data_IF_254567230331
#
_entry.id   IF_254567230331
#
_cell.length_a   1.000
_cell.length_b   1.000
_cell.length_c   1.000
_cell.angle_alpha   90.00
_cell.angle_beta   90.00
_cell.angle_gamma   90.00
#
_symmetry.space_group_name_H-M   'P 1'
#
loop_
_entity.id
_entity.type
_entity.pdbx_description
1 polymer ?
#
# COMPACT_ATOMS: atom_id res chain seq x y z
N UNK A 1 12.22 -14.17 -2.94
CA UNK A 1 11.60 -13.57 -4.20
C UNK A 1 12.32 -14.91 -5.10
N UNK A 2 13.11 -15.41 -5.31
CA UNK A 2 13.93 -16.11 -6.30
C UNK A 2 13.15 -17.75 -6.02
N UNK A 3 12.87 -17.82 -5.46
CA UNK A 3 11.98 -19.64 -4.80
C UNK A 3 11.12 -19.92 -5.65
N UNK A 4 10.19 -18.84 -5.25
CA UNK A 4 8.71 -18.72 -5.57
C UNK A 4 8.66 -18.49 -7.53
N UNK A 5 9.71 -17.66 -7.93
CA UNK A 5 10.02 -17.54 -9.46
C UNK A 5 10.28 -18.90 -9.92
N UNK A 6 11.13 -19.43 -9.09
CA UNK A 6 11.86 -20.67 -10.12
C UNK A 6 10.72 -22.12 -9.70
N UNK A 7 9.78 -21.72 -8.94
CA UNK A 7 8.53 -22.90 -8.48
C UNK A 7 7.87 -22.56 -9.68
N UNK A 8 7.06 -21.47 -9.72
CA UNK A 8 6.17 -21.27 -11.28
C UNK A 8 7.14 -21.54 -12.60
N UNK A 9 8.04 -21.44 -12.85
CA UNK A 9 8.93 -21.75 -14.03
C UNK A 9 9.00 -23.08 -14.35
N UNK A 10 9.67 -23.83 -13.24
CA UNK A 10 9.45 -25.44 -13.08
C UNK A 10 8.35 -25.83 -13.32
N UNK A 11 6.98 -25.36 -12.95
CA UNK A 11 6.07 -25.94 -12.80
C UNK A 11 4.97 -25.74 -14.22
N UNK A 12 5.68 -24.60 -14.95
CA UNK A 12 5.40 -24.44 -16.41
C UNK A 12 5.97 -25.33 -17.42
N UNK A 13 7.06 -25.63 -17.12
CA UNK A 13 8.00 -26.90 -17.75
C UNK A 13 7.35 -27.97 -17.77
N UNK A 14 7.24 -28.86 -16.31
CA UNK A 14 7.06 -29.86 -15.99
C UNK A 14 5.66 -30.08 -16.32
N UNK A 15 4.46 -29.35 -15.84
CA UNK A 15 3.08 -29.27 -15.49
C UNK A 15 3.07 -30.49 -14.87
N UNK A 16 3.70 -30.75 -14.10
CA UNK A 16 3.35 -31.79 -12.64
C UNK A 16 3.93 -31.35 -11.50
N UNK A 17 2.86 -31.16 -10.71
CA UNK A 17 2.79 -30.70 -9.11
C UNK A 17 3.78 -31.71 -8.16
N UNK A 18 4.09 -32.80 -8.63
CA UNK A 18 4.80 -34.04 -7.93
C UNK A 18 6.16 -33.76 -8.45
N UNK A 19 6.45 -33.32 -9.39
CA UNK A 19 7.84 -33.23 -9.94
C UNK A 19 8.39 -31.96 -9.06
N UNK A 20 7.33 -30.99 -9.17
CA UNK A 20 7.98 -29.92 -8.97
C UNK A 20 8.05 -29.92 -6.86
N UNK A 21 7.52 -30.62 -6.44
CA UNK A 21 7.76 -31.08 -4.98
C UNK A 21 8.79 -32.01 -4.77
N UNK A 22 9.44 -32.85 -5.36
CA UNK A 22 10.79 -33.81 -5.52
C UNK A 22 11.65 -33.07 -6.02
N UNK A 23 11.73 -31.70 -7.14
CA UNK A 23 12.30 -31.26 -7.34
C UNK A 23 12.90 -30.15 -5.79
N UNK A 24 11.80 -29.38 -5.27
CA UNK A 24 12.02 -28.58 -4.53
C UNK A 24 12.61 -29.47 -2.74
N UNK A 25 12.46 -30.70 -2.82
CA UNK A 25 12.55 -31.67 -1.45
C UNK A 25 14.42 -32.19 -1.39
N UNK A 26 14.47 -32.18 -3.10
CA UNK A 26 15.90 -32.40 -3.45
C UNK A 26 16.89 -31.40 -3.11
N UNK A 27 16.43 -30.24 -3.68
CA UNK A 27 17.10 -28.63 -3.68
C UNK A 27 16.75 -28.40 -1.72
N UNK A 28 16.04 -28.56 -1.32
CA UNK A 28 16.04 -27.60 0.09
C UNK A 28 16.44 -29.24 1.23
N UNK A 29 15.87 -29.43 2.20
CA UNK A 29 16.01 -30.25 3.09
C UNK A 29 14.91 -31.22 2.79
N UNK A 30 15.01 -32.78 3.17
CA UNK A 30 13.94 -33.64 2.89
C UNK A 30 12.78 -33.25 3.63
N UNK A 31 12.47 -32.45 4.50
CA UNK A 31 11.12 -32.17 4.99
C UNK A 31 10.62 -31.14 4.67
N UNK A 32 11.07 -30.07 3.50
CA UNK A 32 10.23 -29.30 3.06
C UNK A 32 9.23 -29.43 2.71
N UNK A 33 8.15 -29.01 2.90
CA UNK A 33 6.56 -29.31 2.41
C UNK A 33 6.57 -28.16 1.69
N UNK A 34 6.43 -28.32 0.08
CA UNK A 34 5.89 -27.21 -1.40
C UNK A 34 4.12 -27.69 -1.41
N UNK A 35 3.49 -26.76 -0.66
CA UNK A 35 1.72 -26.82 -0.55
C UNK A 35 1.78 -26.79 -2.55
N UNK A 36 0.36 -27.88 -2.74
CA UNK A 36 0.40 -27.83 -4.12
C UNK A 36 -0.53 -26.42 -4.32
N UNK A 37 -1.38 -25.50 -3.60
CA UNK A 37 -1.92 -24.49 -4.01
C UNK A 37 -0.86 -23.15 -4.14
N UNK A 38 0.48 -23.23 -3.30
CA UNK A 38 1.28 -22.48 -3.04
C UNK A 38 1.97 -22.61 -4.88
N UNK A 39 2.26 -23.63 -5.67
CA UNK A 39 2.18 -23.80 -7.06
C UNK A 39 1.69 -23.02 -7.69
N UNK A 40 0.52 -23.65 -7.92
CA UNK A 40 -0.62 -23.20 -8.55
C UNK A 40 -0.83 -21.82 -8.92
N UNK A 41 -0.72 -21.16 -7.25
CA UNK A 41 -0.57 -19.80 -7.30
C UNK A 41 0.39 -18.67 -7.81
N UNK A 42 1.61 -19.37 -7.44
CA UNK A 42 2.88 -18.73 -8.10
C UNK A 42 2.75 -18.81 -9.51
N UNK A 43 2.26 -20.08 -10.16
CA UNK A 43 1.89 -19.80 -12.16
C UNK A 43 1.23 -19.23 -12.02
N UNK A 44 -0.55 -18.95 -11.46
CA UNK A 44 -1.05 -18.34 -12.09
C UNK A 44 -0.81 -16.75 -11.52
N UNK A 45 -0.18 -16.19 -10.75
CA UNK A 45 0.64 -14.92 -10.58
C UNK A 45 1.21 -14.66 -11.46
N UNK A 46 2.30 -15.52 -12.33
CA UNK A 46 3.50 -15.41 -13.21
C UNK A 46 2.57 -14.99 -14.65
N UNK A 47 1.64 -16.26 -15.02
CA UNK A 47 0.96 -15.89 -16.01
C UNK A 47 -0.03 -14.66 -15.88
N UNK A 48 -0.54 -13.99 -14.96
CA UNK A 48 -1.45 -12.92 -14.79
C UNK A 48 -0.51 -11.72 -14.74
N UNK A 49 0.52 -11.73 -14.16
CA UNK A 49 0.99 -10.16 -14.21
C UNK A 49 2.47 -10.46 -14.61
N UNK A 50 3.03 -10.98 -14.53
CA UNK A 50 4.55 -11.40 -15.21
C UNK A 50 5.44 -11.64 -13.72
N UNK A 51 4.48 -11.59 -13.30
CA UNK A 51 5.09 -11.16 -11.58
C UNK A 51 4.80 -12.34 -10.39
N UNK A 52 5.85 -12.58 -9.87
CA UNK A 52 5.10 -13.80 -8.64
C UNK A 52 5.28 -13.03 -7.32
N UNK A 53 5.88 -11.58 -7.13
CA UNK A 53 5.72 -10.86 -6.09
C UNK A 53 4.19 -10.50 -5.58
N UNK A 54 4.27 -10.80 -4.59
CA UNK A 54 2.85 -10.08 -3.21
C UNK A 54 2.44 -8.69 -4.15
N UNK A 55 1.04 -8.49 -4.56
CA UNK A 55 0.68 -7.35 -4.61
C UNK A 55 1.00 -6.55 -3.20
N UNK A 56 1.43 -5.09 -3.64
CA UNK A 56 1.26 -4.43 -2.61
C UNK A 56 -0.35 -4.35 -1.45
N UNK A 57 -0.40 -4.97 -0.61
CA UNK A 57 -1.32 -4.83 0.31
C UNK A 57 -2.14 -3.38 0.22
N UNK A 58 -3.25 -3.21 0.06
CA UNK A 58 -3.86 -1.74 -0.27
C UNK A 58 -4.78 -2.04 0.94
N UNK A 59 -4.38 -1.70 1.94
CA UNK A 59 -5.21 -1.67 3.01
C UNK A 59 -6.66 -0.78 2.92
N UNK A 60 -7.95 -1.33 3.46
CA UNK A 60 -9.13 -0.22 3.49
C UNK A 60 -8.64 1.30 3.04
N UNK A 61 -9.53 1.58 1.49
CA UNK A 61 -9.61 3.27 1.29
C UNK A 61 -9.54 4.37 2.64
N UNK A 62 -8.83 4.70 2.72
CA UNK A 62 -9.71 5.94 3.57
C UNK A 62 -10.46 7.06 3.33
N UNK A 63 -11.44 7.09 3.02
CA UNK A 63 -12.02 8.64 2.21
C UNK A 63 -11.48 9.63 2.95
N UNK A 64 -10.64 9.80 4.43
CA UNK A 64 -10.28 11.03 4.47
C UNK A 64 -9.18 11.38 4.12
N UNK A 65 -8.27 10.59 2.97
CA UNK A 65 -7.64 10.78 1.86
C UNK A 65 -7.75 10.93 0.53
N UNK A 66 -8.94 11.09 0.43
CA UNK A 66 -9.40 11.39 -0.77
C UNK A 66 -9.16 12.85 -1.33
N UNK A 67 -8.87 13.61 -2.40
CA UNK A 67 -8.40 14.51 -2.94
C UNK A 67 -9.45 15.76 -2.91
N UNK A 68 -10.39 15.57 -2.65
CA UNK A 68 -11.65 16.30 -2.39
C UNK A 68 -11.30 16.54 -1.12
N UNK A 69 -11.35 15.52 -0.40
CA UNK A 69 -11.00 15.94 1.44
C UNK A 69 -10.00 16.84 1.63
N UNK A 70 -8.53 16.53 0.73
CA UNK A 70 -7.93 17.10 1.28
C UNK A 70 -7.80 18.51 0.88
N UNK A 71 -8.55 18.94 -0.51
CA UNK A 71 -8.58 20.37 -0.89
C UNK A 71 -9.58 21.53 0.01
N UNK A 72 -10.28 20.46 0.45
CA UNK A 72 -11.90 21.29 1.44
C UNK A 72 -10.65 21.53 3.08
N UNK A 73 -9.98 20.63 3.41
CA UNK A 73 -9.41 20.89 4.83
C UNK A 73 -8.44 21.68 4.14
N UNK A 74 -7.62 22.16 3.14
CA UNK A 74 -6.07 22.91 2.83
C UNK A 74 -7.38 24.19 2.55
N UNK A 75 -8.54 24.47 1.82
CA UNK A 75 -9.51 25.66 1.57
C UNK A 75 -9.39 26.12 3.18
N UNK A 76 -10.03 25.44 4.46
CA UNK A 76 -10.39 25.74 5.72
C UNK A 76 -9.03 26.37 6.26
N UNK A 77 -8.35 26.11 6.35
CA UNK A 77 -6.83 26.25 6.88
C UNK A 77 -6.31 27.60 6.27
N UNK A 78 -6.41 27.95 4.93
CA UNK A 78 -6.04 28.87 3.91
C UNK A 78 -6.64 29.98 4.25
N UNK A 79 -8.49 29.64 4.84
CA UNK A 79 -9.24 30.98 4.76
C UNK A 79 -9.19 31.72 6.14
N UNK A 80 -8.70 30.37 7.57
CA UNK A 80 -8.79 30.81 8.77
C UNK A 80 -7.18 29.75 9.39
N UNK A 81 -5.52 30.33 9.28
CA UNK A 81 -4.95 29.74 9.76
C UNK A 81 -5.27 29.06 10.63
N UNK A 82 -5.37 30.15 11.56
CA UNK A 82 -5.12 29.64 13.37
C UNK A 82 -6.54 28.88 13.87
N UNK A 83 -7.46 28.43 12.99
CA UNK A 83 -8.54 27.33 12.98
C UNK A 83 -8.20 26.15 14.02
N UNK A 84 -8.40 25.98 14.53
CA UNK A 84 -8.14 24.10 15.57
C UNK A 84 -8.87 22.82 14.56
N UNK A 85 -7.58 21.91 14.90
CA UNK A 85 -7.90 20.96 14.17
C UNK A 85 -9.22 20.04 14.76
N UNK A 86 -9.72 20.71 15.47
CA UNK A 86 -10.82 19.84 16.52
C UNK A 86 -12.04 20.69 15.89
N UNK A 87 -11.98 21.82 15.18
CA UNK A 87 -13.31 22.69 14.69
C UNK A 87 -13.56 22.60 13.29
N UNK A 88 -12.34 22.22 12.41
CA UNK A 88 -12.07 22.05 10.94
C UNK A 88 -12.92 20.53 10.90
N UNK A 89 -12.51 20.23 11.81
CA UNK A 89 -12.65 18.46 11.71
C UNK A 89 -14.25 17.95 11.67
N UNK A 90 -15.04 18.87 13.16
CA UNK A 90 -16.51 19.46 12.88
C UNK A 90 -17.24 19.72 11.81
N UNK A 91 -16.31 20.44 11.13
CA UNK A 91 -17.37 21.64 10.43
C UNK A 91 -17.43 20.69 8.88
N UNK A 92 -15.82 19.99 8.61
CA UNK A 92 -15.63 19.33 7.05
C UNK A 92 -16.37 17.76 7.78
N UNK A 93 -16.90 17.47 9.02
CA UNK A 93 -17.17 15.74 8.90
C UNK A 93 -16.29 14.66 8.88
N UNK A 94 -15.07 15.34 8.57
CA UNK A 94 -13.44 14.11 8.12
C UNK A 94 -12.68 14.44 9.28
N UNK A 95 -11.72 13.21 9.36
CA UNK A 95 -10.22 12.88 9.57
C UNK A 95 -9.48 14.14 8.99
N UNK A 96 -9.54 15.23 9.58
CA UNK A 96 -8.76 16.44 9.44
C UNK A 96 -7.40 16.01 9.03
N UNK A 97 -6.85 15.12 10.51
CA UNK A 97 -5.60 15.17 11.03
C UNK A 97 -4.92 14.34 9.64
N UNK A 98 -5.82 13.21 9.16
CA UNK A 98 -5.32 12.58 8.15
C UNK A 98 -5.16 13.00 6.94
N UNK A 99 -6.07 13.96 6.53
CA UNK A 99 -5.06 15.15 4.88
C UNK A 99 -4.38 15.71 5.29
N UNK A 100 -3.99 16.06 6.54
CA UNK A 100 -2.94 17.37 6.72
C UNK A 100 -1.87 16.57 6.66
N UNK A 101 -1.69 15.60 7.14
CA UNK A 101 -0.40 14.39 7.11
C UNK A 101 -0.36 14.08 5.46
N UNK A 102 -0.61 13.66 4.57
CA UNK A 102 -0.95 13.26 3.57
C UNK A 102 -0.39 14.63 2.57
N UNK A 103 -1.05 15.67 2.97
CA UNK A 103 -0.26 17.16 2.35
C UNK A 103 0.96 17.41 3.16
N UNK A 104 1.30 16.95 4.50
CA UNK A 104 2.60 17.27 4.81
C UNK A 104 2.57 18.97 5.46
N UNK A 105 1.31 19.42 5.81
CA UNK A 105 0.50 20.50 6.35
C UNK A 105 0.71 20.37 7.88
N UNK A 106 0.70 21.67 8.77
CA UNK A 106 1.25 21.80 10.14
C UNK A 106 0.74 23.52 10.33
N UNK A 107 -0.58 23.19 10.83
CA UNK A 107 -1.69 24.50 11.06
C UNK A 107 -0.92 25.60 12.02
N UNK A 108 0.20 24.95 13.17
CA UNK A 108 0.58 26.25 14.11
C UNK A 108 1.87 26.67 13.24
N UNK A 109 2.63 26.33 11.98
CA UNK A 109 3.65 26.69 11.42
C UNK A 109 3.61 27.44 10.50
N UNK A 110 4.22 28.83 10.07
CA UNK A 110 3.49 29.57 8.97
C UNK A 110 4.20 28.56 7.70
N UNK A 111 3.49 28.41 6.64
CA UNK A 111 3.76 28.13 5.20
C UNK A 111 3.84 29.48 4.09
N UNK A 112 2.78 30.77 4.52
CA UNK A 112 3.14 31.20 3.61
C UNK A 112 3.73 32.87 4.02
N UNK A 113 4.66 33.48 2.81
CA UNK A 113 5.28 34.33 3.50
C UNK A 113 4.61 35.87 3.85
N UNK A 114 3.24 35.64 3.72
CA UNK A 114 2.37 36.86 4.50
C UNK A 114 2.24 36.35 5.41
N UNK A 115 2.53 35.69 6.38
CA UNK A 115 1.72 34.64 7.37
C UNK A 115 3.18 35.57 8.82
N UNK A 116 4.29 35.47 7.60
CA UNK A 116 5.80 35.81 8.36
C UNK A 116 5.90 37.30 8.69
N UNK A 117 5.26 37.97 7.95
CA UNK A 117 5.10 39.78 7.79
C UNK A 117 4.60 40.25 8.78
N UNK A 118 3.65 39.75 9.24
CA UNK A 118 2.42 39.82 10.26
C UNK A 118 3.11 39.69 11.97
N UNK A 119 4.18 38.56 11.83
CA UNK A 119 4.44 38.40 13.49
C UNK A 119 5.99 39.83 13.98
#
# INVERSE_FOLDING_TARGET
MQERAQIASRYEVWQSIVEVQRWWRNFNEPHAVLDQKTIKNCHSKLMKTGLVADSKRIGRPSTSRSEENIKIVREMFTKSPYKSTCQAARESGHTVMTALKSISFRPWKPHYRHEIRGL
#
